data_IF_533092406636
#
_entry.id   IF_533092406636
#
_cell.length_a   1.000
_cell.length_b   1.000
_cell.length_c   1.000
_cell.angle_alpha   90.00
_cell.angle_beta   90.00
_cell.angle_gamma   90.00
#
_symmetry.space_group_name_H-M   'P 1'
#
loop_
_entity.id
_entity.type
_entity.pdbx_description
1 polymer ?
#
# COMPACT_ATOMS: atom_id res chain seq x y z
N UNK A 1 25.30 -9.51 6.16
CA UNK A 1 24.26 -9.26 6.71
C UNK A 1 23.57 -8.15 6.31
N UNK A 2 24.39 -7.00 5.58
CA UNK A 2 24.06 -6.11 4.95
C UNK A 2 22.79 -6.10 3.59
N UNK A 3 23.56 -7.28 2.90
CA UNK A 3 22.73 -8.47 1.60
C UNK A 3 21.78 -8.67 1.86
N UNK A 4 21.75 -9.14 3.00
CA UNK A 4 20.15 -10.14 3.53
C UNK A 4 19.36 -9.27 3.55
N UNK A 5 19.44 -8.38 3.91
CA UNK A 5 19.18 -6.85 4.85
C UNK A 5 18.09 -5.96 3.79
N UNK A 6 19.02 -5.68 3.00
CA UNK A 6 18.56 -4.98 1.58
C UNK A 6 17.66 -5.48 0.52
N UNK A 7 17.85 -7.22 0.51
CA UNK A 7 17.13 -7.95 -0.39
C UNK A 7 15.61 -8.23 0.27
N UNK A 8 15.64 -8.64 1.90
CA UNK A 8 14.85 -8.32 2.61
C UNK A 8 13.84 -7.08 2.48
N UNK A 9 14.43 -5.73 2.04
CA UNK A 9 13.64 -4.59 2.12
C UNK A 9 13.45 -5.00 1.15
N UNK A 10 13.91 -4.80 0.06
CA UNK A 10 13.63 -4.98 -1.74
C UNK A 10 12.39 -5.64 -2.18
N UNK A 11 12.22 -7.06 -0.96
CA UNK A 11 10.79 -7.80 -1.30
C UNK A 11 9.31 -7.21 -0.77
N UNK A 12 9.40 -6.07 -0.17
CA UNK A 12 8.75 -5.13 0.35
C UNK A 12 7.62 -4.79 -0.50
N UNK A 13 7.36 -4.76 -1.83
CA UNK A 13 6.36 -4.67 -2.98
C UNK A 13 5.67 -5.76 -3.12
N UNK A 14 6.26 -6.97 -3.32
CA UNK A 14 5.70 -8.58 -3.43
C UNK A 14 4.99 -8.85 -2.10
N UNK A 15 5.79 -8.52 -0.20
CA UNK A 15 5.24 -8.58 0.56
C UNK A 15 3.57 -8.09 0.91
N UNK A 16 3.85 -6.79 0.36
CA UNK A 16 2.46 -6.12 1.08
C UNK A 16 1.31 -6.50 0.20
N UNK A 17 0.98 -7.36 -0.65
CA UNK A 17 0.48 -7.82 -1.48
C UNK A 17 -0.44 -8.69 -0.48
N UNK A 18 0.00 -9.08 0.37
CA UNK A 18 -0.39 -10.33 1.17
C UNK A 18 -1.43 -9.84 1.98
N UNK A 19 -0.96 -8.91 3.27
CA UNK A 19 -1.93 -8.62 4.17
C UNK A 19 -3.03 -7.78 2.95
N UNK A 20 -2.45 -6.80 2.54
CA UNK A 20 -4.18 -6.46 1.52
C UNK A 20 -4.76 -7.49 1.20
N UNK A 21 -4.34 -8.55 0.48
CA UNK A 21 -5.32 -9.28 0.25
C UNK A 21 -6.27 -10.13 1.20
N UNK A 22 -5.28 -10.35 1.83
CA UNK A 22 -5.58 -11.55 2.72
C UNK A 22 -6.91 -11.15 3.69
N UNK A 23 -6.23 -9.50 4.44
CA UNK A 23 -7.33 -9.01 5.26
C UNK A 23 -8.61 -8.47 4.47
N UNK A 24 -8.31 -7.84 3.33
CA UNK A 24 -9.57 -7.79 2.53
C UNK A 24 -10.62 -9.09 2.56
N UNK A 25 -10.23 -9.89 2.09
CA UNK A 25 -10.79 -11.11 1.98
C UNK A 25 -11.94 -11.73 3.36
N UNK A 26 -10.74 -11.50 4.47
CA UNK A 26 -11.44 -11.72 5.86
C UNK A 26 -12.22 -10.44 6.10
N UNK A 27 -12.49 -9.53 5.55
CA UNK A 27 -13.12 -8.11 6.21
C UNK A 27 -14.81 -8.65 5.58
N UNK A 28 -14.40 -9.03 4.39
CA UNK A 28 -15.41 -9.47 3.28
C UNK A 28 -16.24 -10.39 3.80
N UNK A 29 -15.32 -11.82 4.16
CA UNK A 29 -16.09 -12.65 4.95
C UNK A 29 -16.87 -12.63 6.23
N UNK A 30 -16.29 -11.87 6.52
CA UNK A 30 -16.81 -11.38 8.17
C UNK A 30 -18.56 -10.51 7.58
N UNK A 31 -17.95 -9.91 7.36
CA UNK A 31 -19.19 -8.88 6.49
C UNK A 31 -20.13 -9.49 5.87
N UNK A 32 -20.35 -10.23 5.07
CA UNK A 32 -21.46 -11.60 4.16
C UNK A 32 -21.84 -12.63 5.26
N UNK A 33 -20.60 -13.22 6.18
CA UNK A 33 -21.13 -14.25 7.21
C UNK A 33 -22.04 -13.74 7.88
N UNK A 34 -22.54 -12.32 8.48
CA UNK A 34 -23.14 -11.93 9.52
C UNK A 34 -24.79 -12.63 8.72
N UNK A 35 -25.14 -12.58 7.48
CA UNK A 35 -26.12 -13.20 6.74
C UNK A 35 -26.36 -14.93 7.46
N UNK A 36 -27.45 -15.42 7.74
CA UNK A 36 -27.38 -16.67 8.06
C UNK A 36 -26.95 -17.33 6.61
N UNK A 37 -27.51 -17.04 5.51
CA UNK A 37 -27.17 -18.18 4.41
C UNK A 37 -25.77 -18.40 4.14
N UNK A 38 -24.72 -17.58 4.62
CA UNK A 38 -24.00 -17.52 4.38
C UNK A 38 -22.47 -17.65 5.84
N UNK A 39 -23.31 -17.63 6.85
CA UNK A 39 -22.87 -18.09 8.22
C UNK A 39 -21.25 -19.13 7.98
N UNK A 40 -21.66 -20.16 7.27
CA UNK A 40 -20.55 -21.41 6.91
C UNK A 40 -19.02 -20.86 6.62
N UNK A 41 -19.00 -19.05 6.45
CA UNK A 41 -18.05 -18.27 6.26
C UNK A 41 -17.23 -18.36 7.72
N UNK A 42 -17.75 -17.98 8.60
CA UNK A 42 -17.71 -17.17 10.00
C UNK A 42 -15.98 -18.21 10.41
N UNK A 43 -16.17 -19.38 10.36
CA UNK A 43 -15.19 -20.36 11.08
C UNK A 43 -13.85 -20.11 10.57
N UNK A 44 -13.47 -19.69 9.32
CA UNK A 44 -12.59 -19.69 8.67
C UNK A 44 -12.07 -17.93 9.26
N UNK A 45 -13.05 -17.26 9.48
CA UNK A 45 -12.19 -15.74 9.32
C UNK A 45 -11.12 -15.43 10.14
N UNK A 46 -11.17 -16.40 11.53
CA UNK A 46 -10.42 -16.03 12.26
C UNK A 46 -9.21 -16.81 12.35
N UNK A 47 -8.93 -17.70 11.33
CA UNK A 47 -7.66 -18.52 10.72
C UNK A 47 -6.77 -17.23 9.53
N UNK A 48 -8.01 -16.87 8.96
CA UNK A 48 -7.18 -15.96 7.31
C UNK A 48 -7.33 -14.33 8.03
N UNK A 49 -7.79 -14.28 9.17
CA UNK A 49 -7.09 -12.65 10.54
C UNK A 49 -5.89 -13.40 11.00
N UNK A 50 -5.02 -13.90 11.32
CA UNK A 50 -3.78 -14.91 11.71
C UNK A 50 -3.11 -14.59 10.55
N UNK A 51 -3.33 -15.23 9.91
CA UNK A 51 -2.34 -14.75 8.45
C UNK A 51 -2.15 -13.57 7.92
N UNK A 52 -3.42 -12.65 8.01
CA UNK A 52 -3.18 -11.36 7.58
C UNK A 52 -2.53 -11.01 8.11
N UNK A 53 -2.52 -10.61 9.80
CA UNK A 53 -1.65 -10.08 10.99
C UNK A 53 -0.35 -10.71 10.93
N UNK A 54 0.03 -11.94 10.45
CA UNK A 54 1.96 -12.19 10.36
C UNK A 54 1.92 -11.48 9.46
N UNK A 55 1.56 -11.31 8.33
CA UNK A 55 1.81 -10.91 6.78
C UNK A 55 2.09 -9.59 7.02
N UNK A 56 0.79 -8.53 7.81
CA UNK A 56 1.23 -7.22 7.94
C UNK A 56 2.47 -7.00 8.68
N UNK A 57 2.76 -7.64 9.81
CA UNK A 57 3.82 -7.83 10.38
C UNK A 57 5.28 -7.89 9.59
N UNK A 58 5.00 -8.70 8.78
CA UNK A 58 6.50 -9.28 8.21
C UNK A 58 6.61 -8.14 6.62
N UNK A 59 5.39 -7.36 6.10
CA UNK A 59 5.43 -6.43 5.29
C UNK A 59 5.74 -5.08 6.07
N UNK A 60 5.51 -4.64 7.18
CA UNK A 60 5.96 -3.47 8.08
C UNK A 60 7.21 -3.39 8.27
N UNK A 61 8.34 -4.93 8.85
CA UNK A 61 9.44 -5.22 9.04
C UNK A 61 10.51 -4.89 7.58
N UNK A 62 9.43 -5.44 6.52
CA UNK A 62 10.13 -5.33 5.09
C UNK A 62 10.52 -3.84 4.50
N UNK A 63 8.96 -2.96 4.73
CA UNK A 63 9.34 -1.35 4.48
C UNK A 63 9.87 -0.84 4.99
N UNK A 64 10.22 -1.00 6.79
CA UNK A 64 10.88 -0.69 7.63
C UNK A 64 12.20 -0.47 6.92
N UNK A 65 12.74 -1.48 6.59
CA UNK A 65 14.18 -2.11 5.74
C UNK A 65 14.51 -1.33 4.47
N UNK A 66 13.52 -1.45 3.65
CA UNK A 66 13.69 -0.76 2.65
C UNK A 66 13.62 0.89 2.85
N UNK A 67 13.46 1.57 3.97
CA UNK A 67 13.05 2.88 4.26
C UNK A 67 14.66 3.31 4.51
N UNK A 68 15.23 2.45 4.79
CA UNK A 68 16.61 2.73 4.99
C UNK A 68 17.70 3.27 4.06
N UNK A 69 17.22 2.37 2.71
CA UNK A 69 18.03 2.92 1.33
C UNK A 69 17.99 4.28 1.34
N UNK A 70 16.94 5.07 1.16
CA UNK A 70 16.81 6.48 1.11
C UNK A 70 16.37 6.49 -0.41
N UNK A 71 16.07 7.94 -1.09
CA UNK A 71 15.82 7.78 -2.25
C UNK A 71 14.15 8.54 -2.32
N UNK A 72 13.83 8.18 -1.56
CA UNK A 72 11.96 8.57 -1.43
C UNK A 72 11.54 10.26 -0.77
N UNK A 73 10.64 10.48 -0.99
CA UNK A 73 10.13 11.87 -0.31
C UNK A 73 10.06 11.83 0.66
N UNK A 74 10.41 12.55 1.85
CA UNK A 74 10.73 12.36 3.21
C UNK A 74 9.54 12.26 3.88
N UNK A 75 8.61 13.56 3.55
CA UNK A 75 7.35 14.06 4.33
C UNK A 75 6.48 12.45 3.80
N UNK A 76 6.18 12.15 2.64
CA UNK A 76 5.77 10.84 2.27
C UNK A 76 5.76 9.38 3.00
N UNK A 77 7.09 9.65 2.58
CA UNK A 77 7.80 8.21 3.47
C UNK A 77 6.84 8.67 4.71
N UNK A 78 7.67 9.28 5.54
CA UNK A 78 7.09 9.40 6.86
C UNK A 78 5.83 9.13 7.01
N UNK A 79 4.95 9.62 6.57
CA UNK A 79 3.43 8.85 6.42
C UNK A 79 3.25 7.63 6.24
N UNK A 80 3.92 7.30 5.08
CA UNK A 80 3.12 5.92 4.95
C UNK A 80 4.19 4.73 5.51
N UNK A 81 5.43 5.33 6.16
CA UNK A 81 5.67 4.17 6.99
C UNK A 81 5.20 4.00 8.16
N UNK A 82 4.39 5.07 9.24
CA UNK A 82 3.73 5.39 10.28
C UNK A 82 2.66 4.48 10.28
N UNK A 83 1.42 4.90 8.99
CA UNK A 83 0.26 4.38 8.80
C UNK A 83 0.91 2.42 8.34
N UNK A 84 1.86 2.64 8.24
CA UNK A 84 1.81 0.53 7.58
C UNK A 84 2.23 0.15 9.09
N UNK A 85 2.96 0.96 9.73
CA UNK A 85 3.33 0.34 10.69
C UNK A 85 2.12 -0.19 12.17
N UNK A 86 1.03 1.50 12.28
CA UNK A 86 -0.22 1.30 12.47
C UNK A 86 -1.08 0.21 11.97
N UNK A 87 -0.80 0.31 10.92
CA UNK A 87 -1.96 -0.98 9.98
C UNK A 87 -1.53 -3.01 10.34
N UNK A 88 -0.61 -2.62 10.66
CA UNK A 88 0.47 -4.16 11.46
C UNK A 88 0.17 -4.11 13.04
N UNK A 89 0.08 -2.55 13.82
CA UNK A 89 -0.98 -2.67 15.12
C UNK A 89 -2.32 -2.97 15.30
N UNK A 90 -3.04 -2.65 14.59
CA UNK A 90 -4.24 -2.63 14.02
C UNK A 90 -4.84 -3.83 14.08
N UNK A 91 -3.70 -4.58 13.00
CA UNK A 91 -4.10 -6.32 12.59
C UNK A 91 -4.25 -7.09 13.71
N UNK A 92 -3.05 -6.59 14.79
CA UNK A 92 -3.22 -7.53 15.67
C UNK A 92 -4.47 -7.23 16.85
N UNK A 93 -4.78 -6.28 16.87
CA UNK A 93 -5.89 -5.60 17.80
C UNK A 93 -7.22 -6.55 17.32
N UNK A 94 -7.76 -7.04 15.87
CA UNK A 94 -8.43 -7.38 15.18
C UNK A 94 -8.63 -8.74 15.61
N UNK A 95 -6.91 -9.29 15.59
CA UNK A 95 -7.21 -10.50 15.81
C UNK A 95 -7.22 -10.97 17.09
N UNK A 96 -7.09 -10.24 17.96
CA UNK A 96 -7.03 -10.34 19.44
C UNK A 96 -8.99 -10.40 19.81
N UNK A 97 -9.24 -9.04 19.39
CA UNK A 97 -10.82 -9.08 19.40
C UNK A 97 -11.96 -9.96 18.44
N UNK A 98 -11.21 -10.79 17.96
CA UNK A 98 -12.03 -12.00 16.90
C UNK A 98 -11.71 -12.93 17.90
N UNK A 99 -10.42 -13.21 19.06
CA UNK A 99 -10.23 -14.38 19.61
C UNK A 99 -11.25 -14.08 20.50
N UNK A 100 -11.77 -12.68 21.28
CA UNK A 100 -12.84 -12.32 22.44
C UNK A 100 -14.13 -12.23 21.63
N UNK A 101 -14.79 -12.33 20.52
CA UNK A 101 -15.89 -12.14 19.73
C UNK A 101 -17.03 -12.40 20.66
N UNK A 102 -16.73 -13.45 22.23
CA UNK A 102 -18.06 -14.02 22.46
C UNK A 102 -17.86 -13.00 23.40
N UNK A 103 -16.89 -11.99 24.07
CA UNK A 103 -17.10 -11.39 24.93
C UNK A 103 -17.61 -10.20 24.60
N UNK A 104 -18.42 -9.49 25.32
CA UNK A 104 -19.13 -8.04 25.23
C UNK A 104 -18.76 -7.01 24.46
N UNK A 105 -17.12 -6.47 24.83
CA UNK A 105 -16.25 -6.02 24.14
C UNK A 105 -15.81 -6.31 23.11
N UNK A 106 -15.14 -7.54 22.79
CA UNK A 106 -15.36 -8.35 21.73
C UNK A 106 -16.16 -8.05 20.46
N UNK A 107 -17.41 -8.19 20.99
CA UNK A 107 -18.86 -8.36 20.05
C UNK A 107 -18.71 -6.47 19.43
N UNK A 108 -18.45 -5.75 20.27
CA UNK A 108 -18.80 -4.34 20.07
C UNK A 108 -18.02 -3.85 19.34
N UNK A 109 -16.06 -4.14 19.70
CA UNK A 109 -15.12 -3.36 19.00
C UNK A 109 -14.98 -3.98 17.49
N UNK A 110 -15.16 -5.38 17.21
CA UNK A 110 -14.87 -6.46 16.37
C UNK A 110 -14.76 -5.54 15.20
N UNK A 111 -15.80 -5.39 14.27
CA UNK A 111 -16.05 -4.68 13.29
C UNK A 111 -15.81 -3.93 12.82
N UNK A 112 -15.91 -2.63 14.34
CA UNK A 112 -15.70 -1.07 13.81
C UNK A 112 -14.29 -0.88 13.83
N UNK A 113 -13.19 -1.85 14.03
CA UNK A 113 -11.83 -1.30 14.24
C UNK A 113 -11.75 -2.39 13.55
N UNK A 114 -12.10 -3.64 12.65
CA UNK A 114 -11.76 -3.93 11.47
C UNK A 114 -11.87 -2.98 9.92
N UNK A 115 -12.87 -2.36 10.35
CA UNK A 115 -13.13 -1.59 9.30
C UNK A 115 -12.77 -0.30 9.26
N UNK A 116 -11.78 -0.03 10.75
CA UNK A 116 -10.66 1.03 10.49
C UNK A 116 -9.56 0.74 10.01
N UNK A 117 -8.98 -0.81 10.18
CA UNK A 117 -8.15 -1.25 9.94
C UNK A 117 -8.23 -1.39 7.76
N UNK A 118 -9.31 -1.55 7.70
CA UNK A 118 -9.55 -1.54 5.98
C UNK A 118 -9.20 -0.14 5.32
N UNK A 119 -9.34 1.09 6.64
CA UNK A 119 -9.24 2.41 5.89
C UNK A 119 -7.88 2.69 5.94
N UNK A 120 -6.73 2.04 6.94
CA UNK A 120 -5.65 2.13 7.26
C UNK A 120 -4.37 1.49 5.84
N UNK A 121 -5.39 0.26 5.64
CA UNK A 121 -4.88 -0.63 4.38
C UNK A 121 -5.03 0.59 3.31
N UNK A 122 -6.30 0.82 2.86
CA UNK A 122 -5.75 1.80 1.90
C UNK A 122 -5.33 3.02 1.29
N UNK A 123 -5.32 3.54 2.79
CA UNK A 123 -4.53 4.92 2.95
C UNK A 123 -3.15 4.85 2.66
N UNK A 124 -2.64 3.66 3.25
CA UNK A 124 -1.28 3.31 3.24
C UNK A 124 -0.69 2.91 1.81
N UNK A 125 -1.92 1.83 1.32
CA UNK A 125 -1.69 1.80 -0.28
C UNK A 125 -1.26 2.71 -1.17
N UNK A 126 -2.32 3.60 -0.98
CA UNK A 126 -2.14 4.74 -2.03
C UNK A 126 -1.01 5.76 -1.63
N UNK A 127 -0.30 5.65 -0.31
CA UNK A 127 0.69 6.57 -0.20
C UNK A 127 1.69 5.64 -0.85
N UNK A 128 1.84 4.45 -0.65
CA UNK A 128 2.93 3.60 -1.29
C UNK A 128 2.56 3.96 -2.96
N UNK A 129 1.48 3.66 -3.31
CA UNK A 129 1.59 3.83 -4.53
C UNK A 129 2.45 5.11 -5.40
N UNK A 130 1.81 6.58 -4.78
CA UNK A 130 2.33 7.91 -4.65
C UNK A 130 3.71 8.19 -4.42
N UNK A 131 4.62 7.08 -3.12
CA UNK A 131 5.83 7.17 -3.16
C UNK A 131 6.78 6.69 -4.84
N UNK A 132 5.68 5.72 -5.52
CA UNK A 132 6.39 5.39 -6.78
C UNK A 132 6.05 5.26 -7.81
N UNK A 133 5.43 6.25 -8.24
CA UNK A 133 4.51 6.54 -9.08
C UNK A 133 4.08 8.36 -9.22
N UNK A 134 4.52 8.63 -8.34
CA UNK A 134 3.85 10.12 -8.09
C UNK A 134 2.60 10.39 -6.98
N UNK A 135 2.48 11.66 -6.46
CA UNK A 135 0.90 11.99 -6.15
C UNK A 135 -0.52 12.01 -7.14
N UNK A 136 -0.17 12.56 -8.06
CA UNK A 136 -0.94 12.63 -9.25
C UNK A 136 -1.55 11.41 -9.65
N UNK A 137 -1.09 10.09 -9.56
CA UNK A 137 -0.72 9.48 -10.21
C UNK A 137 -2.31 8.80 -10.30
N UNK A 138 -3.27 8.66 -9.26
CA UNK A 138 -4.45 8.11 -8.92
C UNK A 138 -5.55 9.34 -9.65
N UNK A 139 -5.46 10.63 -9.87
CA UNK A 139 -6.16 11.31 -10.24
C UNK A 139 -5.65 12.02 -11.49
N UNK A 140 -4.74 11.85 -12.35
CA UNK A 140 -4.44 12.24 -13.32
C UNK A 140 -5.09 11.94 -14.22
N UNK A 141 -5.84 10.57 -14.40
CA UNK A 141 -6.87 9.86 -15.61
C UNK A 141 -7.85 11.14 -15.74
N UNK A 142 -8.20 12.01 -13.98
CA UNK A 142 -9.27 13.09 -14.19
C UNK A 142 -9.25 14.37 -14.02
N UNK A 143 -7.74 14.36 -14.37
CA UNK A 143 -7.09 15.62 -14.78
C UNK A 143 -6.94 16.35 -16.10
N UNK A 144 -8.13 17.61 -16.03
CA UNK A 144 -7.47 18.15 -17.60
C UNK A 144 -6.21 18.03 -17.90
N UNK A 145 -5.23 18.02 -17.18
CA UNK A 145 -4.16 18.53 -17.44
C UNK A 145 -3.50 18.34 -19.18
N UNK A 146 -3.71 19.48 -20.06
CA UNK A 146 -3.15 19.03 -21.69
C UNK A 146 -2.45 17.83 -21.55
N UNK A 147 -2.53 16.79 -22.54
CA UNK A 147 -1.20 15.56 -22.56
C UNK A 147 -0.34 16.86 -23.03
N UNK A 148 1.05 16.58 -22.42
CA UNK A 148 2.12 17.01 -22.98
C UNK A 148 2.49 17.02 -24.24
N UNK A 149 2.27 17.83 -24.94
CA UNK A 149 2.41 17.42 -26.60
C UNK A 149 3.72 16.85 -26.84
N UNK A 150 3.88 15.84 -27.70
CA UNK A 150 4.42 14.63 -28.30
C UNK A 150 5.29 15.85 -29.34
N UNK A 151 6.73 15.91 -28.84
CA UNK A 151 7.51 16.89 -29.63
C UNK A 151 7.67 16.02 -31.30
N UNK A 152 6.48 16.30 -32.01
CA UNK A 152 6.54 15.49 -33.70
C UNK A 152 7.72 16.56 -34.13
N UNK A 153 8.50 15.48 -34.58
CA UNK A 153 10.01 16.26 -34.77
C UNK A 153 9.73 16.29 -36.62
N UNK A 154 9.42 17.08 -37.70
CA UNK A 154 9.18 16.90 -39.06
C UNK A 154 10.09 16.61 -39.73
N UNK A 155 11.31 16.62 -39.01
CA UNK A 155 12.67 15.96 -40.02
C UNK A 155 13.69 15.73 -39.22
N UNK A 156 13.81 14.14 -38.80
CA UNK A 156 15.09 13.28 -38.15
C UNK A 156 16.48 13.66 -38.33
N UNK A 157 16.80 14.41 -39.89
CA UNK A 157 18.26 14.51 -39.85
C UNK A 157 18.91 15.60 -39.27
N UNK A 158 17.86 16.39 -38.89
CA UNK A 158 18.22 17.82 -38.38
C UNK A 158 17.96 17.54 -36.52
N UNK A 159 18.07 16.97 -35.93
CA UNK A 159 17.63 16.23 -34.60
C UNK A 159 19.11 15.92 -33.79
N UNK A 160 19.46 16.95 -33.11
CA UNK A 160 20.02 16.56 -32.15
C UNK A 160 19.96 15.47 -30.80
N UNK A 161 20.16 14.30 -30.69
CA UNK A 161 19.23 13.86 -29.43
C UNK A 161 19.71 14.20 -28.21
N UNK A 162 20.52 15.10 -28.07
CA UNK A 162 20.98 15.09 -26.63
C UNK A 162 20.20 16.50 -26.37
N UNK A 163 19.78 17.08 -26.97
CA UNK A 163 19.16 19.22 -26.93
C UNK A 163 17.66 19.08 -27.36
N UNK A 164 17.80 18.21 -28.20
CA UNK A 164 16.38 18.14 -28.73
C UNK A 164 15.27 16.98 -27.83
N UNK A 165 15.62 15.45 -27.69
CA UNK A 165 15.57 14.71 -27.05
C UNK A 165 15.65 14.43 -25.64
N UNK A 166 17.03 14.76 -25.30
CA UNK A 166 17.48 14.06 -24.13
C UNK A 166 17.24 15.30 -22.77
N UNK A 167 18.01 16.17 -23.12
CA UNK A 167 17.72 17.38 -22.36
C UNK A 167 16.05 18.13 -22.32
N UNK A 168 15.58 18.13 -22.73
CA UNK A 168 14.12 18.28 -22.57
C UNK A 168 13.18 17.33 -21.48
N UNK A 169 13.64 16.17 -21.86
CA UNK A 169 13.09 15.14 -20.52
C UNK A 169 13.78 15.69 -19.50
N UNK A 170 15.69 15.67 -19.16
CA UNK A 170 15.76 16.15 -17.95
C UNK A 170 15.11 17.71 -17.11
N UNK A 171 14.95 18.15 -18.30
CA UNK A 171 14.51 19.33 -17.79
C UNK A 171 13.54 19.25 -17.06
N UNK A 172 12.55 18.67 -17.68
CA UNK A 172 10.84 17.99 -17.14
C UNK A 172 11.02 17.15 -15.88
N UNK A 173 12.28 16.30 -16.19
CA UNK A 173 11.46 15.44 -14.51
C UNK A 173 12.51 15.52 -13.65
N UNK A 174 14.17 16.15 -13.80
CA UNK A 174 14.71 16.83 -13.16
C UNK A 174 15.00 17.90 -12.19
N UNK A 175 14.11 18.95 -12.75
CA UNK A 175 14.71 20.37 -12.31
C UNK A 175 12.87 21.02 -11.83
N UNK A 176 11.80 20.24 -11.70
CA UNK A 176 10.63 20.43 -11.22
C UNK A 176 10.38 19.51 -9.16
N UNK A 177 11.93 19.64 -8.60
CA UNK A 177 11.55 19.05 -7.21
C UNK A 177 12.65 19.98 -6.61
#
# INVERSE_FOLDING_TARGET
MEILTQLFGRLHPIILHMPIGILSVAFLMEWIGRNEKYASLQPAVGFIIRIGMWSAILAAISGFLLSLEGGYNEAMLWWHKWLGMGTALISMVVYFLHKEKNSRLGEQLFFPIFGILMLFIGTTGHLGGSLTHGSDFLIEPFSNKKKKKTIVFSNMDSVMIFQDLVQPIFKQKCTEH
#
